data_IF_865771572684
#
_entry.id   IF_865771572684
#
_cell.length_a   1.000
_cell.length_b   1.000
_cell.length_c   1.000
_cell.angle_alpha   90.00
_cell.angle_beta   90.00
_cell.angle_gamma   90.00
#
_symmetry.space_group_name_H-M   'P 1'
#
loop_
_entity.id
_entity.type
_entity.pdbx_description
1 polymer ?
#
# COMPACT_ATOMS: atom_id res chain seq x y z
N UNK A 1 -14.41 -2.07 4.90
CA UNK A 1 -14.92 -3.01 4.12
C UNK A 1 -15.26 -4.46 4.55
N UNK A 2 -16.39 -4.50 3.87
CA UNK A 2 -16.91 -6.30 4.02
C UNK A 2 -17.42 -6.53 2.17
N UNK A 3 -16.93 -7.84 1.65
CA UNK A 3 -17.14 -8.02 0.70
C UNK A 3 -17.53 -6.94 -0.65
N UNK A 4 -16.48 -5.85 -0.65
CA UNK A 4 -16.73 -4.52 -1.45
C UNK A 4 -17.59 -3.51 -0.92
N UNK A 5 -18.11 -3.91 -0.30
CA UNK A 5 -19.95 -2.87 0.38
C UNK A 5 -18.65 -2.11 1.65
N UNK A 6 -18.60 -0.90 1.28
CA UNK A 6 -18.07 0.38 2.82
C UNK A 6 -18.98 0.57 4.20
N UNK A 7 -18.53 0.34 5.28
CA UNK A 7 -18.93 0.51 6.12
C UNK A 7 -18.19 1.82 6.82
N UNK A 8 -19.21 2.82 7.01
CA UNK A 8 -18.78 4.30 8.04
C UNK A 8 -19.19 4.24 9.17
N UNK A 9 -18.61 4.27 10.34
CA UNK A 9 -19.46 4.27 11.91
C UNK A 9 -18.84 5.06 12.35
N UNK A 10 -19.98 6.08 12.86
CA UNK A 10 -19.36 7.14 13.65
C UNK A 10 -19.76 6.90 14.79
N UNK A 11 -19.19 7.42 16.38
CA UNK A 11 -19.53 7.59 17.14
C UNK A 11 -18.53 8.87 18.05
N UNK A 12 -19.75 9.12 19.31
CA UNK A 12 -19.29 10.16 19.93
C UNK A 12 -19.23 10.25 21.45
N UNK A 13 -18.60 10.72 22.22
CA UNK A 13 -18.42 10.31 23.54
C UNK A 13 -20.17 10.87 24.19
N UNK A 14 -20.84 11.49 23.48
CA UNK A 14 -22.30 12.16 24.19
C UNK A 14 -23.36 11.20 23.93
N UNK A 15 -22.54 10.43 22.36
CA UNK A 15 -24.10 9.14 22.14
C UNK A 15 -23.48 7.67 23.03
N UNK A 16 -22.76 7.79 23.82
CA UNK A 16 -22.47 6.91 25.06
C UNK A 16 -22.59 7.25 26.43
N UNK A 17 -22.89 8.81 26.87
CA UNK A 17 -23.03 9.23 28.43
C UNK A 17 -24.14 8.19 29.30
N UNK A 18 -25.25 7.49 28.71
CA UNK A 18 -25.68 6.78 29.17
C UNK A 18 -25.64 5.31 28.74
N UNK A 19 -24.64 4.27 29.19
CA UNK A 19 -24.12 4.00 30.69
C UNK A 19 -22.55 4.72 30.64
N UNK A 20 -21.67 4.96 31.84
CA UNK A 20 -20.54 5.36 32.60
C UNK A 20 -19.73 4.16 31.75
N UNK A 21 -19.92 2.91 32.31
CA UNK A 21 -18.88 2.24 31.49
C UNK A 21 -18.56 2.07 29.42
N UNK A 22 -19.70 2.04 28.74
CA UNK A 22 -19.19 2.52 27.72
C UNK A 22 -18.56 3.46 27.28
N UNK A 23 -18.52 4.67 27.66
CA UNK A 23 -17.97 6.11 27.59
C UNK A 23 -16.85 5.66 27.85
N UNK A 24 -16.51 5.88 29.47
CA UNK A 24 -14.78 4.75 30.04
C UNK A 24 -14.36 4.13 28.55
N UNK A 25 -15.39 2.79 28.13
CA UNK A 25 -14.09 2.27 27.64
C UNK A 25 -13.93 3.16 25.94
N UNK A 26 -14.74 3.67 25.49
CA UNK A 26 -14.32 4.75 24.46
C UNK A 26 -13.54 5.42 24.94
N UNK A 27 -13.13 6.49 25.70
CA UNK A 27 -12.06 7.26 26.03
C UNK A 27 -10.75 6.68 26.29
N UNK A 28 -11.13 5.36 26.78
CA UNK A 28 -9.65 4.48 26.68
C UNK A 28 -9.52 4.04 25.59
N UNK A 29 -9.93 3.51 24.47
CA UNK A 29 -9.57 3.30 22.77
C UNK A 29 -9.11 4.59 22.30
N UNK A 30 -9.86 5.76 22.38
CA UNK A 30 -9.13 7.36 22.39
C UNK A 30 -7.85 7.53 22.78
N UNK A 31 -7.34 6.78 23.84
CA UNK A 31 -5.91 6.95 24.06
C UNK A 31 -4.97 5.96 23.42
N UNK A 32 -5.87 4.83 23.45
CA UNK A 32 -5.13 4.04 22.65
C UNK A 32 -4.89 4.23 20.75
N UNK A 33 -5.61 4.96 20.50
CA UNK A 33 -5.40 5.25 19.15
C UNK A 33 -4.22 6.62 18.94
N UNK A 34 -4.40 7.47 20.24
CA UNK A 34 -3.58 8.28 20.38
C UNK A 34 -1.81 7.48 20.39
N UNK A 35 -1.63 6.96 21.53
CA UNK A 35 -0.16 5.90 21.57
C UNK A 35 -0.24 4.75 20.55
N UNK A 36 -1.31 4.87 19.85
CA UNK A 36 -0.88 3.27 18.92
C UNK A 36 -1.39 1.84 19.59
N UNK A 37 -0.63 1.38 20.68
CA UNK A 37 -0.73 0.67 21.35
C UNK A 37 -0.92 1.44 23.36
N UNK A 38 -2.07 0.86 24.06
CA UNK A 38 -2.59 1.25 25.43
C UNK A 38 -2.69 -0.38 26.14
N UNK A 39 -2.01 -0.43 27.14
CA UNK A 39 -2.09 -1.61 28.31
C UNK A 39 -2.73 -2.80 27.09
N UNK A 40 -1.97 -2.93 26.59
CA UNK A 40 -2.24 -4.24 25.95
C UNK A 40 -3.38 -4.23 24.83
N UNK A 41 -3.69 -2.92 24.40
CA UNK A 41 -4.95 -3.23 23.51
C UNK A 41 -4.18 -2.36 21.88
N UNK A 42 -4.64 -2.69 21.15
CA UNK A 42 -4.34 -1.86 20.06
C UNK A 42 -5.73 -1.30 19.48
N UNK A 43 -5.40 -0.39 18.40
CA UNK A 43 -6.89 0.02 17.50
C UNK A 43 -7.77 -1.04 17.09
N UNK A 44 -7.19 -2.15 16.65
CA UNK A 44 -7.64 -3.15 15.98
C UNK A 44 -8.62 -3.35 16.83
N UNK A 45 -8.32 -3.61 18.35
CA UNK A 45 -9.33 -4.19 19.62
C UNK A 45 -10.51 -2.99 19.44
N UNK A 46 -9.99 -1.52 19.27
CA UNK A 46 -11.52 -0.59 18.90
C UNK A 46 -12.27 -0.92 18.07
N UNK A 47 -11.66 -1.34 16.83
CA UNK A 47 -12.24 -1.74 15.63
C UNK A 47 -13.41 -2.84 15.86
N UNK A 48 -12.74 -3.82 16.28
CA UNK A 48 -13.72 -5.22 16.92
C UNK A 48 -14.50 -4.84 17.63
N UNK A 49 -14.45 -3.77 18.73
CA UNK A 49 -15.79 -3.84 19.92
C UNK A 49 -16.68 -2.39 18.74
N UNK A 50 -16.49 -1.83 17.87
CA UNK A 50 -17.31 -0.73 17.38
C UNK A 50 -18.28 -1.60 16.59
N UNK A 51 -17.53 -2.43 15.66
CA UNK A 51 -17.90 -3.21 14.29
C UNK A 51 -19.24 -4.36 15.13
N UNK A 52 -19.20 -5.08 16.54
CA UNK A 52 -19.92 -6.05 17.54
C UNK A 52 -21.20 -5.86 17.16
N UNK A 53 -22.14 -4.48 17.09
CA UNK A 53 -23.24 -4.40 16.67
C UNK A 53 -23.77 -4.69 15.24
N UNK A 54 -22.75 -4.57 14.05
CA UNK A 54 -22.99 -4.60 13.10
C UNK A 54 -22.90 -6.08 12.05
N UNK A 55 -21.94 -6.87 12.77
CA UNK A 55 -21.70 -8.65 12.34
C UNK A 55 -22.58 -9.09 11.60
N UNK A 56 -24.16 -9.16 12.49
CA UNK A 56 -24.85 -9.96 11.34
C UNK A 56 -25.71 -9.16 10.15
N UNK A 57 -24.81 -7.95 10.35
CA UNK A 57 -25.55 -7.05 8.67
C UNK A 57 -23.93 -7.96 7.95
N UNK A 58 -23.22 -7.35 8.67
CA UNK A 58 -21.63 -8.43 7.43
C UNK A 58 -21.80 -9.62 6.93
N UNK A 59 -22.76 -10.73 7.98
CA UNK A 59 -23.13 -11.49 7.41
C UNK A 59 -23.91 -11.99 6.11
N UNK A 60 -24.83 -11.25 6.14
CA UNK A 60 -26.06 -10.66 4.92
C UNK A 60 -25.25 -10.13 4.15
N UNK A 61 -24.29 -9.66 4.10
CA UNK A 61 -23.60 -9.28 2.41
C UNK A 61 -23.73 -10.57 1.34
N UNK A 62 -24.06 -10.36 0.61
CA UNK A 62 -23.81 -11.09 -0.54
C UNK A 62 -22.66 -11.42 -1.21
N UNK A 63 -22.25 -13.00 -1.43
CA UNK A 63 -21.11 -12.96 -1.97
C UNK A 63 -20.66 -12.75 -2.89
N UNK A 64 -19.09 -12.21 -2.94
CA UNK A 64 -19.08 -11.27 -4.53
C UNK A 64 -18.77 -12.75 -5.33
N UNK A 65 -20.08 -13.33 -6.44
CA UNK A 65 -19.24 -13.55 -7.35
C UNK A 65 -18.96 -13.11 -8.92
N UNK A 66 -19.85 -12.25 -8.85
CA UNK A 66 -19.17 -11.23 -10.37
C UNK A 66 -17.60 -11.21 -10.29
N UNK A 67 -17.00 -10.96 -11.58
CA UNK A 67 -15.88 -10.49 -11.08
C UNK A 67 -15.82 -9.31 -11.63
N UNK A 68 -14.83 -8.08 -10.72
CA UNK A 68 -14.90 -7.29 -10.13
C UNK A 68 -13.50 -6.37 -11.19
N UNK A 69 -13.52 -5.27 -10.31
CA UNK A 69 -12.95 -3.99 -11.32
C UNK A 69 -12.39 -2.66 -10.23
N UNK A 70 -11.22 -2.23 -10.20
CA UNK A 70 -10.59 -1.05 -9.62
C UNK A 70 -11.80 -0.70 -9.02
N UNK A 71 -12.69 -0.03 -10.24
CA UNK A 71 -13.59 0.93 -9.87
C UNK A 71 -14.47 0.57 -8.82
N UNK A 72 -15.23 -0.86 -8.34
CA UNK A 72 -15.99 -1.47 -7.38
C UNK A 72 -14.89 -1.18 -6.26
N UNK A 73 -13.83 -1.39 -6.47
CA UNK A 73 -12.35 -1.33 -4.84
C UNK A 73 -12.87 0.48 -4.62
N UNK A 74 -12.77 1.38 -5.59
CA UNK A 74 -12.44 2.60 -5.15
C UNK A 74 -13.55 3.56 -4.84
N UNK A 75 -14.86 3.23 -5.41
CA UNK A 75 -15.91 3.48 -5.35
C UNK A 75 -17.12 2.69 -4.90
N UNK A 76 -17.03 1.88 -3.84
CA UNK A 76 -17.57 0.91 -2.99
C UNK A 76 -19.26 1.49 -2.79
N UNK A 77 -20.44 0.62 -2.96
CA UNK A 77 -21.71 0.66 -2.24
C UNK A 77 -21.35 0.76 -0.46
N UNK A 78 -21.73 1.90 0.35
CA UNK A 78 -21.37 2.53 1.26
C UNK A 78 -22.81 2.88 1.79
N UNK A 79 -22.31 1.74 3.44
CA UNK A 79 -23.91 2.15 4.40
C UNK A 79 -23.03 2.69 5.68
N UNK A 80 -23.58 3.76 5.79
CA UNK A 80 -23.77 4.63 6.85
C UNK A 80 -24.20 3.86 8.38
N UNK A 81 -23.30 3.85 9.57
CA UNK A 81 -24.19 3.98 10.45
C UNK A 81 -23.60 4.30 11.69
N UNK A 82 -24.05 5.20 12.61
CA UNK A 82 -24.43 5.94 13.80
C UNK A 82 -24.25 5.41 15.43
N UNK A 83 -23.15 4.60 15.54
CA UNK A 83 -23.28 3.67 17.06
C UNK A 83 -23.83 4.27 18.44
N UNK A 84 -24.45 3.88 18.98
CA UNK A 84 -25.02 4.58 20.62
C UNK A 84 -25.16 3.27 21.63
N UNK A 85 -24.86 3.85 22.81
CA UNK A 85 -25.05 2.86 23.78
C UNK A 85 -26.69 2.92 23.99
N UNK A 86 -27.14 2.16 24.25
CA UNK A 86 -28.64 1.41 25.06
C UNK A 86 -27.72 0.47 26.56
N UNK A 87 -28.28 0.62 27.32
CA UNK A 87 -27.88 0.07 28.56
C UNK A 87 -26.06 -0.16 28.59
N UNK A 88 -25.33 -0.99 28.54
CA UNK A 88 -24.57 -2.01 28.31
C UNK A 88 -24.00 -1.88 27.37
N UNK A 89 -24.93 -2.28 26.12
CA UNK A 89 -24.75 -2.44 24.94
C UNK A 89 -24.87 -1.74 23.80
N UNK A 90 -23.66 -1.44 22.42
CA UNK A 90 -23.81 -0.86 21.53
C UNK A 90 -25.25 -1.21 20.24
N UNK A 91 -25.55 0.03 19.75
CA UNK A 91 -26.49 -0.25 18.98
C UNK A 91 -25.96 0.41 17.87
N UNK A 92 -25.88 -0.07 16.65
CA UNK A 92 -26.02 0.44 15.46
C UNK A 92 -27.19 1.51 14.27
N UNK A 93 -27.34 2.89 14.47
CA UNK A 93 -28.65 3.22 13.89
C UNK A 93 -27.91 4.05 12.29
N UNK A 94 -28.82 3.36 11.35
CA UNK A 94 -28.22 3.62 9.82
C UNK A 94 -28.31 5.31 9.94
N UNK A 95 -27.50 5.67 9.57
CA UNK A 95 -27.36 7.51 9.26
C UNK A 95 -27.60 7.79 7.71
N UNK A 96 -28.54 8.48 7.21
CA UNK A 96 -28.69 9.02 6.16
C UNK A 96 -27.46 10.46 6.22
N UNK A 97 -26.96 10.77 7.49
CA UNK A 97 -25.80 11.96 7.04
C UNK A 97 -24.96 11.60 6.05
N UNK A 98 -25.34 13.22 5.21
CA UNK A 98 -24.08 13.38 4.03
C UNK A 98 -22.68 14.02 4.39
N UNK A 99 -22.37 13.69 5.89
CA UNK A 99 -21.04 14.28 6.01
C UNK A 99 -20.18 13.58 5.05
N UNK A 100 -19.76 14.45 4.32
CA UNK A 100 -18.82 14.14 2.93
C UNK A 100 -17.84 13.78 3.52
N UNK A 101 -17.81 12.10 3.60
CA UNK A 101 -16.39 11.50 4.00
C UNK A 101 -15.82 11.51 2.85
N UNK A 102 -14.15 12.18 3.04
CA UNK A 102 -13.21 12.51 1.69
C UNK A 102 -13.26 11.30 1.13
N UNK A 103 -12.85 11.45 0.13
CA UNK A 103 -12.50 10.09 -0.60
C UNK A 103 -11.28 9.22 -0.29
N UNK A 104 -11.48 8.11 0.19
CA UNK A 104 -9.92 7.45 0.91
C UNK A 104 -9.19 7.32 -0.12
N UNK A 105 -9.30 7.79 -1.61
CA UNK A 105 -8.26 7.54 -2.48
C UNK A 105 -9.09 8.70 -3.51
N UNK A 106 -7.55 9.00 -4.39
CA UNK A 106 -7.77 9.77 -5.27
C UNK A 106 -7.01 11.35 -4.73
N UNK A 107 -6.15 11.64 -5.52
CA UNK A 107 -5.50 13.43 -5.30
C UNK A 107 -5.12 14.08 -7.22
N UNK A 108 -5.89 15.68 -6.85
CA UNK A 108 -5.61 16.11 -7.69
C UNK A 108 -4.15 16.15 -8.20
N UNK A 109 -3.76 16.26 -9.38
CA UNK A 109 -2.42 15.97 -9.81
C UNK A 109 -2.46 17.23 -11.43
N UNK A 110 -1.31 17.92 -11.22
CA UNK A 110 -1.02 18.61 -12.82
C UNK A 110 -1.27 17.69 -14.19
N UNK A 111 -1.79 18.16 -14.92
CA UNK A 111 -2.50 17.57 -15.85
C UNK A 111 -0.59 17.07 -17.03
N UNK A 112 0.23 18.29 -16.94
CA UNK A 112 1.79 18.24 -17.21
C UNK A 112 2.72 16.77 -16.68
N UNK A 113 2.03 16.64 -15.43
CA UNK A 113 2.79 15.14 -15.14
C UNK A 113 2.32 14.31 -15.28
N UNK A 114 1.46 14.34 -15.20
CA UNK A 114 0.11 12.80 -16.03
C UNK A 114 0.22 12.70 -17.83
N UNK A 115 0.02 13.24 -18.28
CA UNK A 115 -0.22 13.27 -20.44
C UNK A 115 0.80 12.41 -20.65
N UNK A 116 2.22 12.06 -19.82
CA UNK A 116 3.12 11.29 -20.56
C UNK A 116 2.80 10.15 -20.59
N UNK A 117 2.12 9.59 -19.47
CA UNK A 117 2.17 8.18 -18.98
C UNK A 117 0.46 7.94 -19.65
N UNK A 118 0.91 6.41 -20.16
CA UNK A 118 -0.46 5.82 -20.19
C UNK A 118 -1.56 6.07 -18.95
N UNK A 119 -2.92 6.27 -19.21
CA UNK A 119 -4.27 6.29 -18.30
C UNK A 119 -5.18 5.41 -18.54
N UNK A 120 -5.79 4.99 -17.43
CA UNK A 120 -6.36 3.33 -17.09
C UNK A 120 -7.50 4.15 -16.58
N UNK A 121 -8.96 3.39 -17.04
CA UNK A 121 -9.82 3.70 -15.76
C UNK A 121 -10.15 2.72 -14.65
N UNK A 122 -10.10 3.20 -13.63
CA UNK A 122 -10.50 1.97 -12.80
C UNK A 122 -11.51 0.70 -13.10
N UNK A 123 -12.78 0.99 -14.22
CA UNK A 123 -13.65 0.48 -14.59
C UNK A 123 -12.63 -1.07 -16.07
N UNK A 124 -11.50 -0.90 -16.16
CA UNK A 124 -11.38 -1.31 -17.24
C UNK A 124 -10.05 -2.36 -16.23
N UNK A 125 -9.72 -2.20 -15.37
CA UNK A 125 -8.76 -2.79 -14.44
C UNK A 125 -9.70 -3.44 -13.81
N UNK A 126 -9.22 -5.09 -14.02
CA UNK A 126 -9.89 -6.28 -13.03
C UNK A 126 -9.08 -6.56 -11.74
N UNK A 127 -9.52 -7.00 -10.69
CA UNK A 127 -9.33 -7.39 -9.64
C UNK A 127 -8.74 -8.91 -9.82
N UNK A 128 -7.39 -8.97 -9.12
CA UNK A 128 -7.41 -10.48 -9.18
C UNK A 128 -8.41 -11.32 -8.05
N UNK A 129 -8.86 -12.18 -8.26
CA UNK A 129 -10.06 -13.32 -7.90
C UNK A 129 -9.55 -13.16 -6.31
N UNK A 130 -10.09 -13.29 -5.09
CA UNK A 130 -9.75 -13.43 -4.13
C UNK A 130 -9.79 -15.08 -3.88
N UNK A 131 -8.57 -14.61 -3.51
CA UNK A 131 -8.06 -16.52 -3.16
C UNK A 131 -8.56 -16.21 -1.38
N UNK A 132 -9.58 -17.55 -0.86
CA UNK A 132 -10.22 -17.36 0.30
C UNK A 132 -8.74 -17.88 1.54
N UNK A 133 -7.66 -16.86 1.45
CA UNK A 133 -6.60 -16.63 2.10
C UNK A 133 -7.02 -16.25 3.72
N UNK A 134 -7.37 -16.68 4.76
CA UNK A 134 -7.63 -16.23 6.25
C UNK A 134 -6.31 -15.18 6.68
N UNK A 135 -6.76 -13.86 6.37
CA UNK A 135 -6.36 -12.59 5.99
C UNK A 135 -7.57 -11.50 6.56
N UNK A 136 -6.09 -10.36 6.90
CA UNK A 136 -7.44 -9.65 7.79
C UNK A 136 -8.51 -8.91 6.31
N UNK A 137 -9.70 -8.49 7.14
CA UNK A 137 -10.85 -7.98 6.69
C UNK A 137 -10.26 -6.80 5.27
N UNK A 138 -9.22 -5.72 5.35
CA UNK A 138 -8.31 -4.88 4.73
C UNK A 138 -7.80 -5.52 3.71
N UNK A 139 -8.77 -5.99 2.73
CA UNK A 139 -8.10 -6.73 1.20
C UNK A 139 -7.67 -5.38 0.12
N UNK A 140 -6.68 -4.62 0.36
CA UNK A 140 -6.06 -4.10 -0.70
C UNK A 140 -5.62 -4.46 -1.76
N UNK A 141 -5.98 -4.29 -3.10
CA UNK A 141 -6.06 -4.82 -3.86
C UNK A 141 -4.56 -4.65 -5.07
N UNK A 142 -3.68 -5.10 -4.93
CA UNK A 142 -2.36 -5.02 -5.26
C UNK A 142 -1.94 -5.78 -6.42
N UNK A 143 -2.74 -6.72 -6.74
CA UNK A 143 -2.43 -7.77 -7.73
C UNK A 143 -3.80 -7.19 -8.98
N UNK A 144 -3.54 -6.44 -10.36
CA UNK A 144 -4.83 -6.09 -11.21
C UNK A 144 -4.37 -6.70 -12.37
N UNK A 145 -5.69 -6.79 -13.06
CA UNK A 145 -5.07 -6.99 -14.39
C UNK A 145 -5.51 -5.81 -15.55
N UNK A 146 -4.92 -5.46 -16.68
CA UNK A 146 -5.41 -4.57 -17.59
C UNK A 146 -5.99 -5.26 -18.50
N UNK A 147 -6.53 -4.34 -19.77
CA UNK A 147 -7.40 -4.65 -20.55
C UNK A 147 -6.84 -5.80 -21.67
N UNK A 148 -5.91 -5.45 -21.72
CA UNK A 148 -4.59 -6.52 -22.92
C UNK A 148 -4.08 -7.55 -22.35
N UNK A 149 -4.57 -7.66 -21.09
CA UNK A 149 -4.28 -9.01 -19.91
C UNK A 149 -3.37 -8.95 -19.62
N UNK A 150 -2.08 -8.01 -19.40
CA UNK A 150 -0.71 -7.95 -18.27
C UNK A 150 -1.67 -7.95 -17.20
N UNK A 151 -0.86 -7.99 -16.19
CA UNK A 151 -0.50 -7.92 -14.61
C UNK A 151 0.32 -7.18 -14.54
N UNK A 152 -0.35 -5.66 -13.60
CA UNK A 152 0.44 -4.86 -12.70
C UNK A 152 0.13 -4.91 -11.11
N UNK A 153 0.85 -4.11 -10.56
CA UNK A 153 1.14 -4.21 -9.25
C UNK A 153 0.36 -2.30 -8.87
N UNK A 154 -0.73 -2.71 -8.79
CA UNK A 154 -1.59 -1.51 -8.32
C UNK A 154 -0.92 -0.73 -6.82
N UNK A 155 -0.59 0.41 -6.73
CA UNK A 155 -0.13 1.20 -5.45
C UNK A 155 -1.26 2.59 -5.83
N UNK A 156 -1.97 2.44 -4.35
CA UNK A 156 -2.97 3.57 -4.66
C UNK A 156 -2.70 4.87 -3.63
N UNK A 157 -2.99 6.03 -4.17
CA UNK A 157 -2.74 7.28 -3.45
C UNK A 157 -3.65 7.72 -2.48
N UNK A 158 -3.50 8.42 -1.27
CA UNK A 158 -4.13 8.94 -0.19
C UNK A 158 -4.23 10.16 -0.79
N UNK A 159 -5.38 10.99 -0.14
CA UNK A 159 -4.83 12.75 -0.17
C UNK A 159 -4.24 12.89 0.80
N UNK A 160 -3.39 13.66 0.72
CA UNK A 160 -2.06 14.27 1.40
C UNK A 160 -0.80 13.71 0.62
N UNK A 161 -0.59 13.09 -0.04
CA UNK A 161 0.41 12.33 -0.57
C UNK A 161 0.66 12.89 -1.81
N UNK A 162 0.48 13.99 -2.37
CA UNK A 162 0.59 14.82 -3.26
C UNK A 162 2.38 14.94 -3.99
N UNK A 163 2.91 15.55 -2.64
CA UNK A 163 4.27 15.78 -3.39
C UNK A 163 5.07 14.48 -3.52
N UNK A 164 4.78 13.51 -2.42
CA UNK A 164 5.46 12.17 -2.54
C UNK A 164 5.25 11.67 -3.69
N UNK A 165 4.42 11.23 -4.46
CA UNK A 165 3.83 10.99 -5.35
C UNK A 165 4.42 11.43 -6.70
N UNK A 166 4.38 13.02 -6.68
CA UNK A 166 5.10 13.37 -7.82
C UNK A 166 6.53 13.18 -7.92
N UNK A 167 7.11 13.67 -6.40
CA UNK A 167 8.54 13.11 -6.65
C UNK A 167 8.93 11.76 -7.52
N UNK A 168 8.10 10.34 -6.51
CA UNK A 168 7.97 9.02 -7.40
C UNK A 168 7.94 8.87 -8.80
N UNK A 169 6.96 9.60 -9.24
CA UNK A 169 6.51 10.28 -10.30
C UNK A 169 7.95 10.42 -11.50
N UNK A 170 8.15 11.57 -10.98
CA UNK A 170 9.67 12.17 -11.46
C UNK A 170 10.38 10.99 -11.32
N UNK A 171 10.63 10.13 -10.35
CA UNK A 171 11.84 9.22 -10.87
C UNK A 171 11.62 7.96 -11.85
N UNK A 172 10.10 7.49 -11.80
CA UNK A 172 10.30 6.72 -13.11
C UNK A 172 10.23 7.85 -14.16
N UNK A 173 10.05 8.97 -14.55
CA UNK A 173 10.39 9.82 -15.73
C UNK A 173 11.68 9.49 -16.17
N UNK A 174 12.52 9.50 -14.99
CA UNK A 174 14.22 9.73 -15.59
C UNK A 174 14.16 8.30 -15.70
N UNK A 175 13.76 7.00 -14.97
CA UNK A 175 14.03 5.68 -15.96
C UNK A 175 13.83 5.65 -17.10
N UNK A 176 12.50 6.12 -17.25
CA UNK A 176 11.93 6.22 -19.06
C UNK A 176 13.11 6.43 -20.02
N UNK A 177 13.29 7.79 -19.41
CA UNK A 177 13.95 8.65 -20.72
C UNK A 177 15.39 8.15 -20.22
N UNK A 178 15.99 7.37 -19.89
CA UNK A 178 17.64 6.41 -19.34
C UNK A 178 17.40 5.37 -20.67
N UNK A 179 16.16 5.00 -21.02
CA UNK A 179 16.18 3.81 -21.89
C UNK A 179 16.43 2.75 -21.54
N UNK A 180 16.51 2.15 -20.42
CA UNK A 180 16.91 1.32 -19.66
C UNK A 180 16.46 0.09 -20.02
N UNK A 181 17.48 -1.33 -20.73
CA UNK A 181 17.07 -2.51 -20.93
C UNK A 181 16.28 -3.48 -19.87
N UNK A 182 14.73 -3.58 -20.92
CA UNK A 182 13.50 -4.26 -20.54
C UNK A 182 14.02 -5.19 -19.78
N UNK A 183 14.81 -5.81 -19.95
CA UNK A 183 15.68 -6.86 -19.00
C UNK A 183 16.13 -6.74 -17.49
N UNK A 184 16.12 -5.75 -17.09
CA UNK A 184 16.56 -5.36 -16.10
C UNK A 184 15.63 -6.07 -15.05
N UNK A 185 15.91 -6.31 -14.03
CA UNK A 185 14.69 -6.59 -12.64
C UNK A 185 14.53 -5.29 -12.06
N UNK A 186 13.85 -4.23 -12.39
CA UNK A 186 13.78 -2.73 -12.03
C UNK A 186 12.12 -2.60 -12.02
N UNK A 187 11.76 -2.22 -10.96
CA UNK A 187 10.06 -1.90 -10.94
C UNK A 187 9.96 -0.56 -11.80
N UNK A 188 8.87 -0.73 -13.15
CA UNK A 188 8.92 0.32 -13.65
C UNK A 188 6.99 0.59 -13.67
N UNK A 189 6.83 2.53 -14.30
CA UNK A 189 5.96 1.95 -14.13
C UNK A 189 5.39 2.45 -15.70
N UNK A 190 3.96 1.72 -15.42
CA UNK A 190 3.50 1.40 -16.80
C UNK A 190 1.96 2.13 -17.51
N UNK A 191 1.56 2.91 -16.06
CA UNK A 191 0.94 3.85 -16.11
C UNK A 191 -0.09 4.50 -14.68
N UNK A 192 -0.71 5.25 -15.11
CA UNK A 192 -1.56 5.58 -14.09
C UNK A 192 -3.28 5.13 -14.20
N UNK A 193 -3.40 5.69 -12.74
CA UNK A 193 -5.33 5.11 -12.92
C UNK A 193 -6.21 6.27 -12.44
N UNK A 194 -6.72 6.58 -13.65
CA UNK A 194 -7.50 8.12 -13.16
C UNK A 194 -8.88 7.90 -13.73
N UNK A 195 -9.34 8.76 -13.41
CA UNK A 195 -11.20 8.71 -13.60
C UNK A 195 -11.36 9.75 -15.10
N UNK A 196 -12.45 10.05 -15.20
CA UNK A 196 -12.68 11.31 -16.66
C UNK A 196 -13.06 12.46 -16.05
N UNK A 197 -12.57 12.63 -14.55
CA UNK A 197 -12.47 14.48 -14.64
C UNK A 197 -11.04 14.53 -14.02
N UNK A 198 -9.84 13.59 -14.45
CA UNK A 198 -8.83 13.82 -14.03
C UNK A 198 -8.36 13.27 -12.17
N UNK A 199 -8.77 12.91 -11.93
CA UNK A 199 -8.47 12.73 -10.33
C UNK A 199 -7.48 11.30 -10.73
N UNK A 200 -6.71 11.17 -9.97
CA UNK A 200 -5.46 10.18 -9.87
C UNK A 200 -5.38 9.50 -8.44
N UNK A 201 -5.66 8.20 -9.10
CA UNK A 201 -5.94 7.14 -8.06
C UNK A 201 -4.74 6.05 -7.59
N UNK A 202 -3.75 6.17 -8.49
CA UNK A 202 -3.03 5.24 -8.45
C UNK A 202 -1.81 5.20 -9.23
N UNK A 203 -0.76 4.67 -8.96
CA UNK A 203 0.34 3.93 -9.78
C UNK A 203 -0.11 2.47 -10.29
N UNK A 204 0.20 1.92 -12.01
CA UNK A 204 0.67 0.70 -12.39
C UNK A 204 1.54 0.26 -12.64
N UNK A 205 2.36 -0.30 -12.04
CA UNK A 205 3.84 -0.62 -11.79
C UNK A 205 3.72 -2.22 -12.48
N UNK A 206 4.85 -2.36 -12.49
CA UNK A 206 5.50 -3.70 -12.95
C UNK A 206 5.05 -4.93 -11.90
N UNK A 207 4.44 -6.03 -12.05
CA UNK A 207 4.03 -6.81 -11.03
C UNK A 207 5.03 -7.98 -11.09
N UNK A 208 5.85 -8.19 -9.44
CA UNK A 208 6.70 -9.12 -9.37
C UNK A 208 6.29 -10.00 -8.13
N UNK A 209 5.81 -10.99 -9.03
CA UNK A 209 5.30 -12.35 -8.29
C UNK A 209 6.27 -12.89 -7.33
N UNK A 210 6.51 -12.43 -5.86
CA UNK A 210 7.48 -12.67 -4.92
C UNK A 210 6.72 -13.10 -3.47
N UNK A 211 5.78 -13.38 -3.75
CA UNK A 211 4.62 -13.59 -2.49
C UNK A 211 5.51 -12.40 -1.65
N UNK A 212 5.34 -11.12 -1.32
CA UNK A 212 5.78 -10.46 -0.46
C UNK A 212 7.50 -10.86 0.31
N UNK A 213 7.93 -11.41 -0.38
CA UNK A 213 9.25 -11.58 0.23
C UNK A 213 10.42 -10.58 -0.17
N UNK A 214 10.69 -9.65 0.65
CA UNK A 214 11.68 -9.32 0.60
C UNK A 214 12.90 -9.73 0.91
N UNK A 215 14.25 -8.93 0.47
CA UNK A 215 15.26 -9.81 0.57
C UNK A 215 15.76 -9.66 2.07
N UNK A 216 15.07 -8.91 3.01
CA UNK A 216 15.51 -8.61 4.69
C UNK A 216 14.40 -10.18 5.20
N UNK A 217 13.38 -10.18 4.56
CA UNK A 217 12.87 -11.67 4.78
C UNK A 217 13.27 -12.99 4.30
N UNK A 218 13.89 -12.69 3.40
CA UNK A 218 14.60 -14.10 2.61
C UNK A 218 15.93 -14.66 3.36
N UNK A 219 16.82 -13.48 3.94
CA UNK A 219 18.17 -13.57 4.96
C UNK A 219 17.55 -13.86 5.99
N UNK A 220 17.66 -15.76 6.06
CA UNK A 220 17.67 -16.19 7.62
C UNK A 220 19.10 -16.55 7.60
N UNK A 221 19.35 -17.33 9.09
CA UNK A 221 20.77 -17.74 9.74
C UNK A 221 20.73 -18.55 8.66
N UNK A 222 20.21 -19.45 7.99
CA UNK A 222 20.50 -21.02 7.13
C UNK A 222 20.60 -20.81 5.88
N UNK A 223 20.23 -19.78 5.22
CA UNK A 223 20.39 -19.02 3.65
C UNK A 223 21.66 -19.55 3.53
N UNK A 224 21.62 -20.36 2.66
CA UNK A 224 23.10 -21.05 1.32
C UNK A 224 23.80 -19.62 1.43
N UNK A 225 25.11 -19.84 1.58
CA UNK A 225 25.83 -18.68 0.92
C UNK A 225 26.16 -18.61 -0.40
N UNK A 226 25.99 -19.31 -1.17
CA UNK A 226 25.78 -19.10 -2.75
C UNK A 226 24.36 -18.38 -2.75
N UNK A 227 23.44 -18.23 -2.44
CA UNK A 227 22.11 -17.59 -2.73
C UNK A 227 22.73 -15.91 -2.14
N UNK A 228 23.05 -16.01 -0.86
CA UNK A 228 23.28 -14.67 -0.43
C UNK A 228 24.15 -13.99 -1.27
N UNK A 229 25.10 -14.40 -2.15
CA UNK A 229 26.13 -14.08 -2.71
C UNK A 229 25.46 -13.66 -4.39
N UNK A 230 24.98 -14.40 -4.54
CA UNK A 230 23.89 -14.26 -6.04
C UNK A 230 23.19 -13.21 -5.86
N UNK A 231 22.80 -12.92 -4.64
CA UNK A 231 21.50 -12.16 -4.30
C UNK A 231 22.64 -10.28 -3.97
N UNK A 232 23.92 -10.50 -3.43
CA UNK A 232 24.72 -9.51 -3.05
C UNK A 232 24.86 -8.85 -5.00
N UNK A 233 25.70 -9.64 -5.98
CA UNK A 233 26.01 -9.56 -7.14
C UNK A 233 24.94 -8.75 -7.82
N UNK A 234 23.68 -9.70 -8.02
CA UNK A 234 22.77 -9.11 -8.72
C UNK A 234 22.12 -7.93 -8.77
N UNK A 235 21.92 -7.21 -7.11
CA UNK A 235 21.60 -6.29 -6.76
C UNK A 235 22.60 -5.02 -7.09
N UNK A 236 23.97 -5.47 -7.00
CA UNK A 236 24.98 -4.35 -6.96
C UNK A 236 24.66 -4.30 -8.59
N UNK A 237 25.12 -5.12 -9.75
CA UNK A 237 24.87 -5.65 -11.31
C UNK A 237 23.63 -4.54 -11.41
N UNK A 238 22.52 -4.71 -11.04
CA UNK A 238 21.46 -3.89 -11.08
C UNK A 238 21.73 -2.14 -10.85
N UNK A 239 21.95 -1.76 -9.51
CA UNK A 239 22.94 -0.22 -8.88
C UNK A 239 23.93 0.07 -10.11
N UNK A 240 24.73 -0.69 -10.78
CA UNK A 240 25.48 -0.39 -11.81
C UNK A 240 24.90 -0.08 -12.79
N UNK A 241 23.68 -0.68 -13.10
CA UNK A 241 23.60 -0.34 -14.60
C UNK A 241 22.86 0.94 -14.40
N UNK A 242 21.49 1.15 -13.29
CA UNK A 242 21.10 2.48 -13.05
C UNK A 242 22.64 3.05 -12.93
N UNK A 243 23.33 3.43 -12.21
CA UNK A 243 24.40 4.73 -12.34
C UNK A 243 24.91 4.67 -14.08
N UNK A 244 25.49 3.95 -14.43
CA UNK A 244 25.97 4.18 -15.70
C UNK A 244 24.97 5.38 -16.37
N UNK A 245 23.61 4.97 -16.74
CA UNK A 245 22.57 6.07 -17.16
C UNK A 245 21.69 6.99 -16.53
N UNK A 246 22.59 7.25 -15.30
CA UNK A 246 22.69 8.82 -14.22
C UNK A 246 21.09 8.45 -13.41
N UNK A 247 20.80 7.36 -13.31
CA UNK A 247 19.58 7.16 -12.72
C UNK A 247 20.08 6.92 -11.11
N UNK A 248 19.32 7.14 -10.23
CA UNK A 248 20.11 6.85 -8.37
C UNK A 248 18.84 5.96 -8.22
N UNK A 249 19.19 4.96 -7.45
CA UNK A 249 17.78 4.03 -7.17
C UNK A 249 17.39 4.92 -5.58
N UNK A 250 18.02 5.75 -4.81
CA UNK A 250 18.14 6.73 -3.68
C UNK A 250 17.22 5.90 -2.33
N UNK A 251 17.01 4.89 -2.06
CA UNK A 251 16.26 4.45 -0.77
C UNK A 251 17.11 3.21 -0.62
N UNK A 252 18.27 2.75 -0.98
CA UNK A 252 18.78 1.28 -0.68
C UNK A 252 18.68 0.98 0.77
N UNK A 253 17.76 -0.36 0.63
CA UNK A 253 17.93 -1.33 1.92
C UNK A 253 17.17 -2.89 1.69
N UNK A 254 17.71 -3.93 2.08
CA UNK A 254 16.93 -4.86 1.47
C UNK A 254 15.40 -5.08 1.63
N UNK A 255 14.85 -4.22 2.57
CA UNK A 255 13.40 -3.99 2.51
C UNK A 255 13.03 -3.11 1.16
N UNK A 256 13.91 -2.63 0.33
CA UNK A 256 13.53 -2.46 -1.12
C UNK A 256 14.10 -3.38 -2.22
N UNK A 257 14.23 -4.79 -1.81
CA UNK A 257 14.83 -5.58 -2.63
C UNK A 257 13.93 -6.84 -2.39
N UNK A 258 13.02 -7.40 -3.82
CA UNK A 258 12.01 -8.15 -3.92
C UNK A 258 12.99 -9.37 -4.00
N UNK A 259 12.45 -10.49 -3.54
CA UNK A 259 12.84 -11.85 -3.95
C UNK A 259 11.75 -12.94 -5.23
N UNK A 260 11.92 -12.76 -6.48
CA UNK A 260 10.91 -13.60 -6.80
C UNK A 260 10.79 -15.24 -6.78
N UNK A 261 9.96 -15.93 -7.72
CA UNK A 261 9.95 -17.34 -7.35
C UNK A 261 10.97 -18.08 -7.90
N UNK A 262 11.80 -17.26 -8.54
CA UNK A 262 13.65 -17.80 -8.78
C UNK A 262 14.37 -17.71 -8.51
N UNK A 263 14.11 -16.87 -7.40
CA UNK A 263 15.12 -16.31 -6.53
C UNK A 263 15.89 -15.74 -6.80
N UNK A 264 15.51 -14.95 -8.15
CA UNK A 264 16.13 -13.80 -7.93
C UNK A 264 16.26 -12.12 -7.90
N UNK A 265 16.45 -11.31 -7.41
CA UNK A 265 16.92 -10.10 -6.83
C UNK A 265 16.18 -9.08 -8.08
N UNK A 266 14.68 -8.43 -7.30
CA UNK A 266 14.62 -7.09 -8.29
C UNK A 266 14.47 -6.10 -7.37
N UNK A 267 15.15 -4.72 -7.98
CA UNK A 267 15.18 -3.38 -6.95
C UNK A 267 13.48 -3.05 -7.24
N UNK A 268 13.28 -2.19 -6.05
CA UNK A 268 11.74 -1.61 -6.19
C UNK A 268 12.01 -0.19 -5.30
N UNK A 269 10.86 0.50 -5.47
CA UNK A 269 10.74 2.00 -4.42
C UNK A 269 11.86 2.65 -4.96
N UNK A 270 11.80 3.38 -6.28
CA UNK A 270 12.07 4.89 -6.56
C UNK A 270 11.94 6.23 -6.12
N UNK A 271 10.93 5.98 -5.06
CA UNK A 271 10.43 7.42 -4.46
C UNK A 271 11.36 8.31 -3.44
N UNK A 272 12.40 7.30 -3.44
CA UNK A 272 12.94 7.64 -2.53
C UNK A 272 13.01 7.65 -0.84
N UNK A 273 13.54 8.86 -0.10
CA UNK A 273 13.22 8.82 1.25
C UNK A 273 14.88 8.75 1.89
N UNK A 274 14.50 8.58 3.12
CA UNK A 274 15.88 7.70 4.46
C UNK A 274 15.25 7.01 5.58
N UNK A 275 16.04 5.79 5.22
CA UNK A 275 16.01 4.69 6.33
C UNK A 275 17.27 5.31 7.38
N UNK A 276 17.01 5.58 8.39
CA UNK A 276 18.51 5.50 9.07
C UNK A 276 18.85 4.32 9.50
N UNK A 277 19.96 3.44 9.58
CA UNK A 277 20.70 2.81 9.56
C UNK A 277 21.53 2.26 8.16
N UNK A 278 20.50 2.45 7.04
CA UNK A 278 20.96 2.01 6.33
C UNK A 278 22.09 3.39 5.05
N UNK A 279 21.65 4.43 5.27
CA UNK A 279 22.66 5.80 3.98
C UNK A 279 22.51 6.50 5.22
N UNK A 280 23.79 7.72 5.38
CA UNK A 280 24.07 8.75 6.11
C UNK A 280 23.17 9.84 5.43
N UNK A 281 22.12 10.64 6.16
CA UNK A 281 21.18 11.53 5.82
C UNK A 281 21.72 12.42 4.50
N UNK A 282 23.14 12.74 4.81
CA UNK A 282 23.53 13.51 3.63
C UNK A 282 23.94 12.90 2.53
N UNK A 283 23.46 11.65 2.03
CA UNK A 283 23.76 11.07 1.01
C UNK A 283 22.35 10.48 0.53
N UNK A 284 21.58 10.85 0.84
CA UNK A 284 19.85 9.64 0.66
C UNK A 284 19.95 10.31 -0.90
N UNK A 285 19.79 9.98 -1.60
CA UNK A 285 19.31 9.93 -3.05
C UNK A 285 20.03 10.64 -3.74
N UNK A 286 21.70 9.89 -3.70
CA UNK A 286 22.76 10.61 -5.02
C UNK A 286 23.43 9.04 -4.34
N UNK A 287 23.97 9.21 -5.79
CA UNK A 287 24.66 7.94 -6.04
C UNK A 287 25.67 7.59 -5.12
N UNK A 288 26.68 8.17 -4.52
CA UNK A 288 27.17 8.08 -3.52
C UNK A 288 26.66 7.35 -2.11
N UNK A 289 25.32 7.80 -1.95
CA UNK A 289 24.33 7.43 -1.05
C UNK A 289 23.81 5.66 -1.53
N UNK A 290 23.81 5.25 -2.49
CA UNK A 290 23.39 4.01 -2.97
C UNK A 290 24.64 2.77 -3.17
N UNK A 291 25.88 3.65 -3.69
CA UNK A 291 27.44 3.12 -3.41
C UNK A 291 27.17 3.00 -1.71
N UNK A 292 27.14 3.52 -0.65
CA UNK A 292 26.90 3.25 0.58
C UNK A 292 26.13 1.97 0.85
N UNK A 293 25.09 2.44 0.60
CA UNK A 293 23.89 1.60 1.03
C UNK A 293 24.01 0.25 0.44
N UNK A 294 24.96 -0.29 -0.97
CA UNK A 294 24.99 -1.12 -1.53
C UNK A 294 26.18 -1.85 -0.61
N UNK A 295 27.46 -1.07 0.19
CA UNK A 295 28.28 -2.11 0.96
C UNK A 295 27.48 -2.39 2.14
N UNK A 296 26.43 -1.89 2.86
CA UNK A 296 25.58 -2.17 3.59
C UNK A 296 24.54 -3.30 3.03
N UNK A 297 24.24 -3.62 2.78
CA UNK A 297 23.26 -4.64 1.65
C UNK A 297 24.15 -5.78 1.53
N UNK A 298 25.83 -5.69 1.06
CA UNK A 298 26.79 -7.37 1.28
C UNK A 298 27.30 -7.50 2.55
N UNK A 299 27.31 -5.87 3.61
CA UNK A 299 27.85 -7.20 4.87
C UNK A 299 26.33 -7.40 5.56
N UNK A 300 25.26 -6.95 5.32
CA UNK A 300 24.44 -7.52 5.30
C UNK A 300 24.31 -9.18 5.19
N UNK A 301 24.31 -9.89 4.07
CA UNK A 301 24.58 -10.70 3.64
C UNK A 301 25.55 -11.76 3.83
N UNK A 302 26.74 -11.20 4.57
CA UNK A 302 27.69 -11.70 5.04
C UNK A 302 27.23 -12.91 6.63
N UNK A 303 26.44 -12.19 7.09
CA UNK A 303 26.41 -13.05 8.36
C UNK A 303 24.77 -13.23 8.45
#
# INVERSE_FOLDING_TARGET
>A
MCNYHEFIISISSDSLSQPPALERKYLFFLKVAENFEHDGCTVEDFYDWIAEPLLPKFKQLPEVTASLTLQDFLFPETSRYYVRGIGETLVAIPSDGSDDVAPIFGIDLPEESCMSWPQHSPKDIQLSKKKNSHGPPSFKPSKVMLEDGNTAYFKPMRPGDETIFLNELDKYRSIRNAHLDESLRILRLIGLVRDEFGLTFGLLLTYIDCGNKTLLCATQTDTPVDLRQKWAEQVRDLVHHLHIDGVVWGDVKPGNVLIDRQTDAWLIDFGGGYTRGWVPKELAGSIEGDLHGLQKIEEFLRY
#
